data_IF_344424973527
#
_entry.id   IF_344424973527
#
_cell.length_a   1.000
_cell.length_b   1.000
_cell.length_c   1.000
_cell.angle_alpha   90.00
_cell.angle_beta   90.00
_cell.angle_gamma   90.00
#
_symmetry.space_group_name_H-M   'P 1'
#
loop_
_entity.id
_entity.type
_entity.pdbx_description
1 polymer ?
#
# COMPACT_ATOMS: atom_id res chain seq x y z
N UNK A 1 -18.33 -15.32 -1.88
CA UNK A 1 -18.31 -13.89 -3.13
C UNK A 1 -17.99 -12.59 -2.06
N UNK A 2 -16.70 -12.13 -2.32
CA UNK A 2 -16.33 -11.32 -1.54
C UNK A 2 -16.62 -9.55 -2.24
N UNK A 3 -17.89 -8.55 -1.31
CA UNK A 3 -18.58 -7.25 -1.64
C UNK A 3 -17.32 -6.20 -1.15
N UNK A 4 -16.67 -5.80 -2.29
CA UNK A 4 -15.94 -4.73 -1.78
C UNK A 4 -16.50 -3.45 -2.71
N UNK A 5 -16.76 -2.21 -1.75
CA UNK A 5 -17.07 -0.68 -1.90
C UNK A 5 -16.32 -0.16 -3.59
N UNK A 6 -16.64 0.18 -4.19
CA UNK A 6 -16.40 0.76 -5.84
C UNK A 6 -14.82 1.31 -5.49
N UNK A 7 -13.65 1.00 -6.37
CA UNK A 7 -12.62 1.80 -6.56
C UNK A 7 -12.65 3.62 -6.38
N UNK A 8 -11.97 4.03 -5.71
CA UNK A 8 -11.74 5.30 -5.80
C UNK A 8 -10.69 6.00 -6.75
N UNK A 9 -9.94 5.36 -7.00
CA UNK A 9 -8.89 5.57 -7.69
C UNK A 9 -8.56 4.61 -8.67
N UNK A 10 -7.57 4.79 -9.60
CA UNK A 10 -7.29 4.09 -10.73
C UNK A 10 -6.01 3.17 -9.91
N UNK A 11 -5.88 2.02 -10.12
CA UNK A 11 -4.59 0.91 -9.33
C UNK A 11 -3.39 1.87 -9.99
N UNK A 12 -3.25 2.90 -11.01
CA UNK A 12 -1.85 3.02 -11.63
C UNK A 12 -1.19 4.81 -10.56
N UNK A 13 -2.09 4.90 -9.45
CA UNK A 13 -1.59 5.15 -8.70
C UNK A 13 -1.48 5.22 -7.56
N UNK A 14 -1.72 3.48 -7.13
CA UNK A 14 -1.61 2.93 -6.17
C UNK A 14 0.16 3.21 -5.57
N UNK A 15 1.19 2.97 -6.23
CA UNK A 15 2.17 2.89 -5.99
C UNK A 15 3.26 3.88 -6.68
N UNK A 16 3.56 5.55 -6.51
CA UNK A 16 4.08 6.13 -7.35
C UNK A 16 4.72 6.96 -6.68
N UNK A 17 6.10 7.08 -5.40
CA UNK A 17 6.80 7.50 -5.32
C UNK A 17 8.16 6.84 -5.49
N UNK A 18 9.61 7.57 -6.40
CA UNK A 18 10.18 6.40 -6.77
C UNK A 18 10.80 5.56 -6.20
N UNK A 19 11.51 6.00 -4.42
CA UNK A 19 11.81 5.25 -3.72
C UNK A 19 10.60 4.30 -3.32
N UNK A 20 9.77 4.70 -3.39
CA UNK A 20 8.53 3.03 -3.26
C UNK A 20 8.56 2.35 -4.15
N UNK A 21 8.58 3.09 -5.23
CA UNK A 21 8.70 1.82 -6.55
C UNK A 21 9.51 0.80 -6.66
N UNK A 22 11.14 1.21 -6.34
CA UNK A 22 12.32 1.03 -6.06
C UNK A 22 12.10 -0.07 -5.46
N UNK A 23 11.62 0.08 -3.99
CA UNK A 23 11.24 -1.18 -2.75
C UNK A 23 10.54 -1.76 -3.19
N UNK A 24 9.77 -1.74 -4.28
CA UNK A 24 8.61 -2.80 -4.63
C UNK A 24 9.25 -3.74 -5.68
N UNK A 25 10.08 -3.47 -6.69
CA UNK A 25 10.66 -3.98 -7.68
C UNK A 25 12.20 -4.52 -6.75
N UNK A 26 12.72 -4.56 -6.00
CA UNK A 26 13.47 -5.11 -4.75
C UNK A 26 12.93 -5.88 -4.30
N UNK A 27 11.35 -6.15 -4.01
CA UNK A 27 11.26 -7.16 -3.23
C UNK A 27 10.81 -6.77 -1.67
N UNK A 28 11.42 -5.58 -1.52
CA UNK A 28 11.25 -4.84 -0.08
C UNK A 28 9.66 -4.65 0.37
N UNK A 29 9.10 -3.65 -0.58
CA UNK A 29 7.36 -3.50 -0.28
C UNK A 29 6.78 -4.12 -0.79
N UNK A 30 6.06 -4.58 -0.09
CA UNK A 30 4.69 -5.65 -0.10
C UNK A 30 3.36 -4.85 0.12
N UNK A 31 3.19 -4.06 0.52
CA UNK A 31 1.84 -3.20 0.74
C UNK A 31 1.77 -2.09 0.24
N UNK A 32 0.33 -1.52 0.09
CA UNK A 32 0.36 -0.22 -0.18
C UNK A 32 -0.84 0.50 0.70
N UNK A 33 -1.00 1.29 1.84
CA UNK A 33 -2.15 1.53 2.43
C UNK A 33 -2.86 2.86 1.72
N UNK A 34 -4.21 3.42 1.81
CA UNK A 34 -5.03 4.05 0.75
C UNK A 34 -5.84 4.11 2.13
N UNK A 35 -6.40 5.56 1.99
CA UNK A 35 -7.87 5.96 2.30
C UNK A 35 -8.86 5.04 1.55
N UNK A 36 -9.19 4.78 0.49
CA UNK A 36 -9.51 4.39 -0.44
C UNK A 36 -8.95 3.07 -1.57
N UNK A 37 -9.73 2.11 -2.32
CA UNK A 37 -9.96 1.17 -2.82
C UNK A 37 -8.99 1.68 -4.46
N UNK A 38 -7.51 1.52 -4.50
CA UNK A 38 -6.92 1.69 -5.81
C UNK A 38 -6.66 0.58 -6.42
N UNK A 39 -7.12 -0.76 -6.45
CA UNK A 39 -6.83 -2.04 -7.04
C UNK A 39 -7.54 -3.12 -5.90
N UNK A 40 -8.25 -3.84 -6.73
CA UNK A 40 -9.24 -5.21 -6.30
C UNK A 40 -8.20 -6.37 -6.64
N UNK A 41 -8.36 -7.38 -5.92
CA UNK A 41 -7.48 -8.66 -5.85
C UNK A 41 -7.80 -9.51 -7.00
N UNK A 42 -6.81 -9.79 -7.65
CA UNK A 42 -6.59 -10.12 -9.32
C UNK A 42 -6.38 -8.92 -10.28
N UNK A 43 -6.71 -7.83 -10.10
CA UNK A 43 -6.05 -6.66 -10.58
C UNK A 43 -4.05 -6.46 -10.97
N UNK A 44 -3.64 -6.24 -12.06
CA UNK A 44 -2.27 -6.41 -12.45
C UNK A 44 -1.91 -4.61 -12.50
N UNK A 45 -0.78 -4.21 -12.58
CA UNK A 45 -0.12 -3.27 -12.77
C UNK A 45 1.11 -3.45 -12.87
N UNK A 46 2.17 -1.74 -13.31
CA UNK A 46 3.41 -1.80 -13.73
C UNK A 46 3.94 -0.73 -13.18
N UNK A 47 5.37 -1.51 -12.51
CA UNK A 47 5.81 -0.26 -12.23
C UNK A 47 7.43 -0.12 -12.93
N UNK A 48 7.61 0.89 -13.64
CA UNK A 48 8.73 1.05 -14.82
C UNK A 48 9.07 -0.19 -15.11
N UNK A 49 8.39 -1.01 -16.03
CA UNK A 49 8.32 -2.22 -17.01
C UNK A 49 8.51 -3.51 -16.04
N UNK A 50 7.93 -3.63 -14.13
CA UNK A 50 7.84 -5.00 -14.02
C UNK A 50 6.50 -4.94 -13.69
N UNK A 51 5.84 -6.19 -14.00
CA UNK A 51 4.22 -6.38 -13.63
C UNK A 51 4.21 -6.74 -12.24
N UNK A 52 3.11 -6.49 -11.40
CA UNK A 52 2.64 -6.67 -10.21
C UNK A 52 1.59 -7.22 -10.10
N UNK A 53 0.79 -7.75 -9.61
CA UNK A 53 -0.65 -8.33 -8.91
C UNK A 53 -0.90 -7.89 -7.66
N UNK A 54 -2.66 -7.67 -7.54
CA UNK A 54 -2.63 -7.20 -6.05
C UNK A 54 -3.47 -8.70 -5.82
N UNK A 55 -2.69 -9.32 -4.75
CA UNK A 55 -2.91 -10.39 -4.10
C UNK A 55 -4.04 -10.57 -3.16
N UNK A 56 -4.29 -9.63 -2.08
CA UNK A 56 -5.30 -9.16 -1.46
C UNK A 56 -5.78 -7.42 -0.76
N UNK A 57 -6.55 -7.60 -0.49
CA UNK A 57 -7.16 -6.52 -0.51
C UNK A 57 -8.08 -6.48 1.23
N UNK A 58 -7.34 -5.58 2.58
CA UNK A 58 -7.59 -5.96 3.36
C UNK A 58 -8.13 -4.82 4.54
N UNK A 59 -9.23 -4.26 5.34
CA UNK A 59 -9.43 -3.16 5.73
C UNK A 59 -8.88 -3.11 6.90
N UNK A 60 -7.90 -2.24 7.53
CA UNK A 60 -7.01 -1.90 9.26
C UNK A 60 -7.59 -0.43 9.47
N UNK A 61 -6.96 -0.84 11.11
CA UNK A 61 -7.58 0.21 11.79
C UNK A 61 -5.51 0.97 11.77
N UNK A 62 -5.45 2.07 11.45
CA UNK A 62 -3.92 2.68 11.81
C UNK A 62 -3.56 2.18 12.96
N UNK A 63 -4.38 1.95 13.91
CA UNK A 63 -3.97 1.72 15.27
C UNK A 63 -3.33 0.35 15.34
N UNK A 64 -3.93 -0.25 14.45
CA UNK A 64 -3.31 -1.88 14.19
C UNK A 64 -2.21 -1.92 13.55
N UNK A 65 -1.87 -0.84 13.08
CA UNK A 65 -0.52 -1.13 12.57
C UNK A 65 1.02 -1.69 13.49
N UNK A 66 1.83 -2.38 12.94
CA UNK A 66 2.96 -3.22 13.98
C UNK A 66 4.54 -2.70 13.12
N UNK A 67 5.43 -2.80 13.55
CA UNK A 67 6.56 -2.60 12.36
C UNK A 67 6.81 -3.35 11.46
N UNK A 68 6.19 -5.05 11.36
CA UNK A 68 6.44 -5.59 10.49
C UNK A 68 5.78 -5.05 9.27
N UNK A 69 4.19 -4.22 9.26
CA UNK A 69 3.67 -4.03 8.10
C UNK A 69 4.19 -2.74 7.82
N UNK A 70 4.86 -1.86 8.58
CA UNK A 70 5.68 -0.64 8.29
C UNK A 70 6.67 -0.96 7.26
N UNK A 71 7.37 -2.64 7.51
CA UNK A 71 8.56 -2.64 6.50
C UNK A 71 7.65 -3.43 5.61
N UNK A 72 6.28 -3.74 4.93
CA UNK A 72 5.88 -4.39 4.32
C UNK A 72 5.38 -3.18 3.35
N UNK A 73 5.38 -1.57 4.21
CA UNK A 73 5.51 -0.58 3.66
C UNK A 73 6.87 -0.26 2.74
N UNK A 74 7.79 -0.49 3.27
CA UNK A 74 9.17 -0.10 2.23
C UNK A 74 9.56 1.00 3.35
N UNK A 75 9.24 0.96 4.88
CA UNK A 75 9.82 1.51 5.84
C UNK A 75 10.29 1.13 6.98
N UNK A 76 11.58 1.51 7.53
CA UNK A 76 12.37 0.41 8.65
C UNK A 76 11.39 0.07 9.65
N UNK A 77 10.27 1.04 9.93
CA UNK A 77 9.75 0.76 11.77
C UNK A 77 8.80 1.51 11.48
N UNK A 78 7.26 1.16 12.10
CA UNK A 78 6.55 2.23 12.22
C UNK A 78 6.68 3.94 12.58
N UNK A 79 7.43 3.59 13.69
CA UNK A 79 7.76 5.30 14.01
C UNK A 79 7.94 6.05 12.61
N UNK A 80 9.24 5.55 12.05
CA UNK A 80 9.39 6.47 10.91
C UNK A 80 8.60 6.63 9.73
N UNK A 81 7.73 5.25 9.36
CA UNK A 81 6.36 5.65 8.85
C UNK A 81 5.68 6.64 8.98
N UNK A 82 5.06 6.91 10.25
CA UNK A 82 4.54 7.94 10.64
C UNK A 82 4.60 8.97 10.31
N UNK A 83 6.14 9.10 11.21
CA UNK A 83 6.59 10.62 10.11
C UNK A 83 6.52 10.94 8.86
N UNK A 84 7.26 10.01 7.84
CA UNK A 84 6.92 10.24 7.28
C UNK A 84 5.66 10.61 6.79
N UNK A 85 4.79 10.04 7.22
CA UNK A 85 2.70 10.40 6.50
C UNK A 85 2.90 11.15 7.38
N UNK A 86 2.97 11.98 7.97
CA UNK A 86 2.59 13.07 8.93
C UNK A 86 3.21 14.33 8.17
N UNK A 87 4.49 14.10 7.65
CA UNK A 87 5.29 15.42 6.60
C UNK A 87 4.56 15.16 5.29
N UNK A 88 4.11 14.52 4.75
CA UNK A 88 3.44 14.19 3.28
C UNK A 88 2.07 14.93 3.43
N UNK A 89 1.45 15.05 4.98
CA UNK A 89 -0.04 15.73 4.70
C UNK A 89 -0.17 16.57 5.61
N UNK A 90 -0.20 17.46 5.29
CA UNK A 90 -0.04 18.60 6.00
C UNK A 90 -1.48 18.99 6.57
N UNK A 91 -1.31 19.36 7.65
CA UNK A 91 -2.57 19.32 8.80
C UNK A 91 -3.39 17.93 9.46
N UNK A 92 -2.56 16.82 8.29
CA UNK A 92 -3.08 15.40 9.20
C UNK A 92 -2.31 15.04 10.49
N UNK A 93 -3.40 14.04 11.67
CA UNK A 93 -3.27 13.75 12.71
C UNK A 93 -2.99 12.53 12.60
N UNK A 94 -1.71 11.51 13.36
CA UNK A 94 -2.04 10.08 13.25
C UNK A 94 -3.17 9.45 14.13
N UNK A 95 -4.17 9.52 13.65
CA UNK A 95 -5.78 8.63 14.48
C UNK A 95 -5.77 7.49 14.50
N UNK A 96 -5.84 6.46 15.23
CA UNK A 96 -5.36 5.47 15.91
C UNK A 96 -6.82 4.36 15.19
N UNK A 97 -8.00 5.10 15.19
CA UNK A 97 -9.40 4.67 14.53
C UNK A 97 -9.58 4.78 13.65
N UNK A 98 -8.42 5.63 12.54
CA UNK A 98 -9.15 5.60 11.10
C UNK A 98 -8.60 4.35 10.44
N UNK A 99 -9.77 3.94 9.67
CA UNK A 99 -9.43 3.32 8.95
C UNK A 99 -8.82 2.95 7.38
N UNK A 100 -8.10 2.36 6.85
CA UNK A 100 -7.04 2.47 5.81
C UNK A 100 -7.61 1.12 4.51
N UNK A 101 -7.27 1.05 3.63
CA UNK A 101 -7.42 -0.04 2.67
C UNK A 101 -6.15 -0.88 2.66
N UNK A 102 -5.70 -2.22 3.21
CA UNK A 102 -4.34 -2.76 2.94
C UNK A 102 -4.41 -2.98 1.42
N UNK A 103 -3.25 -2.77 0.58
CA UNK A 103 -3.48 -3.73 -0.72
C UNK A 103 -1.60 -4.74 -0.72
N UNK A 104 -1.94 -5.50 -0.99
CA UNK A 104 -1.19 -6.23 -0.95
C UNK A 104 -1.03 -7.08 -2.34
N UNK A 105 0.50 -7.04 -2.54
CA UNK A 105 1.27 -7.11 -3.86
C UNK A 105 2.19 -8.13 -3.95
N UNK A 106 2.20 -8.31 -4.99
CA UNK A 106 3.38 -8.86 -5.39
C UNK A 106 4.30 -9.16 -6.87
N UNK A 107 5.22 -9.37 -7.51
CA UNK A 107 5.42 -9.35 -8.67
C UNK A 107 4.99 -10.23 -9.19
N UNK A 108 4.54 -10.44 -10.38
CA UNK A 108 3.81 -11.36 -11.42
C UNK A 108 4.82 -11.95 -12.27
N UNK A 109 4.36 -13.00 -12.05
CA UNK A 109 5.49 -14.34 -12.38
C UNK A 109 4.66 -15.05 -13.50
N UNK A 110 5.51 -14.38 -14.87
CA UNK A 110 5.27 -15.05 -16.11
C UNK A 110 6.03 -16.18 -17.03
N UNK A 111 5.89 -17.18 -15.91
CA UNK A 111 6.60 -18.69 -16.42
C UNK A 111 5.54 -19.61 -16.92
#
# INVERSE_FOLDING_TARGET
MENYPEKTCSIDRLVTHPKLVAAAKAGLKTQQRRDGIYGLPGETFDLEGMAFVVTSLTRQRLGDMTDAHAQAEGYPNLEMYKDIILKMHAGMTWNTDSLVWVHIFAAKNDN
#
